data_IF_522657313028
#
_entry.id   IF_522657313028
#
_cell.length_a   1.000
_cell.length_b   1.000
_cell.length_c   1.000
_cell.angle_alpha   90.00
_cell.angle_beta   90.00
_cell.angle_gamma   90.00
#
_symmetry.space_group_name_H-M   'P 1'
#
loop_
_entity.id
_entity.type
_entity.pdbx_description
1 polymer ?
#
# COMPACT_ATOMS: atom_id res chain seq x y z
N UNK A 1 -3.71 14.25 11.75
CA UNK A 1 -3.25 14.14 9.95
C UNK A 1 -3.12 15.22 8.67
N UNK A 2 -2.19 15.41 8.28
CA UNK A 2 -1.92 16.27 7.21
C UNK A 2 -2.86 16.39 6.43
N UNK A 3 -3.09 17.90 5.98
CA UNK A 3 -3.25 18.53 4.75
C UNK A 3 -2.15 18.05 3.39
N UNK A 4 -2.65 18.85 2.26
CA UNK A 4 -1.88 19.22 0.90
C UNK A 4 -0.58 19.79 1.37
N UNK A 5 -0.96 20.85 1.94
CA UNK A 5 0.34 21.75 2.60
C UNK A 5 1.39 21.09 3.17
N UNK A 6 0.80 20.67 4.40
CA UNK A 6 1.45 19.71 5.14
C UNK A 6 2.04 18.54 5.05
N UNK A 7 1.68 18.07 3.42
CA UNK A 7 2.01 16.37 3.02
C UNK A 7 3.28 17.34 2.19
N UNK A 8 3.15 18.35 1.65
CA UNK A 8 4.38 19.00 0.77
C UNK A 8 5.44 19.63 1.39
N UNK A 9 5.45 20.12 2.33
CA UNK A 9 6.02 21.29 3.53
C UNK A 9 7.10 19.73 4.25
N UNK A 10 6.26 18.35 4.46
CA UNK A 10 6.86 17.06 4.95
C UNK A 10 7.57 16.28 3.96
N UNK A 11 7.18 16.97 2.49
CA UNK A 11 8.28 16.29 1.62
C UNK A 11 9.64 17.20 1.20
N UNK A 12 9.37 18.56 1.38
CA UNK A 12 10.61 19.32 1.39
C UNK A 12 11.36 19.05 2.75
N UNK A 13 11.06 18.66 3.96
CA UNK A 13 11.82 18.34 5.02
C UNK A 13 12.25 16.33 4.97
N UNK A 14 12.01 16.12 3.68
CA UNK A 14 12.45 14.57 3.69
C UNK A 14 11.61 13.65 4.95
N UNK A 15 10.77 14.39 5.38
CA UNK A 15 10.24 13.14 6.87
C UNK A 15 8.98 12.64 5.88
N UNK A 16 8.33 12.85 4.63
CA UNK A 16 7.96 11.83 3.49
C UNK A 16 8.67 11.68 2.06
N UNK A 17 9.11 10.97 1.39
CA UNK A 17 9.16 10.67 0.42
C UNK A 17 8.13 9.52 -0.03
N UNK A 18 7.74 10.00 -1.53
CA UNK A 18 6.87 9.04 -2.78
C UNK A 18 7.65 8.90 -3.91
N UNK A 19 7.99 8.11 -4.47
CA UNK A 19 8.45 7.87 -5.83
C UNK A 19 7.89 6.85 -6.41
N UNK A 20 7.67 7.04 -7.78
CA UNK A 20 7.48 8.58 -8.78
C UNK A 20 6.07 9.38 -7.29
N UNK A 21 6.83 10.54 -7.86
CA UNK A 21 5.36 11.27 -6.87
C UNK A 21 4.91 12.20 -8.31
N UNK A 22 3.50 12.01 -8.19
CA UNK A 22 2.33 12.89 -9.16
C UNK A 22 1.58 13.79 -8.69
N UNK A 23 1.89 15.00 -9.04
CA UNK A 23 1.08 16.36 -8.17
C UNK A 23 -0.49 16.55 -8.15
N UNK A 24 -0.80 15.46 -9.53
CA UNK A 24 -2.22 14.81 -9.59
C UNK A 24 -2.85 13.95 -8.06
N UNK A 25 -2.43 13.31 -8.03
CA UNK A 25 -2.73 12.37 -7.39
C UNK A 25 -2.84 13.07 -5.64
N UNK A 26 -2.04 13.67 -5.45
CA UNK A 26 -2.05 14.90 -3.93
C UNK A 26 -3.64 15.05 -3.73
N UNK A 27 -4.73 14.53 -2.78
CA UNK A 27 -5.35 15.62 -1.78
C UNK A 27 -5.38 16.49 -1.24
N UNK A 28 -6.43 16.86 -0.48
CA UNK A 28 -6.69 17.66 0.44
C UNK A 28 -5.94 17.46 1.57
N UNK A 29 -5.98 15.99 2.33
CA UNK A 29 -5.39 15.13 3.45
C UNK A 29 -5.35 13.78 2.88
N UNK A 30 -5.00 14.22 1.98
CA UNK A 30 -4.00 12.62 1.35
C UNK A 30 -3.34 12.52 -0.05
N UNK A 31 -2.42 11.30 -0.19
CA UNK A 31 -2.03 10.86 -1.51
C UNK A 31 -2.92 9.67 -2.33
N UNK A 32 -2.84 9.77 -3.51
CA UNK A 32 -3.62 8.46 -3.93
C UNK A 32 -2.48 8.20 -4.69
N UNK A 33 -2.34 6.27 -4.55
CA UNK A 33 -1.21 5.73 -4.81
C UNK A 33 -2.11 4.58 -5.83
N UNK A 34 -0.97 4.00 -6.73
CA UNK A 34 -1.05 3.12 -7.50
C UNK A 34 -1.00 1.95 -7.73
N UNK A 35 -1.92 1.26 -7.74
CA UNK A 35 -2.08 -0.42 -8.37
C UNK A 35 -0.44 -0.53 -9.26
N UNK A 36 0.60 -1.49 -8.46
CA UNK A 36 1.56 -1.92 -9.61
C UNK A 36 1.21 -2.94 -10.61
N UNK A 37 2.54 -3.33 -10.80
CA UNK A 37 1.61 -4.60 -12.08
C UNK A 37 1.53 -5.78 -11.79
N UNK A 38 2.53 -6.03 -10.75
CA UNK A 38 2.56 -7.65 -10.25
C UNK A 38 0.96 -7.91 -8.82
N UNK A 39 0.39 -9.16 -8.84
CA UNK A 39 -0.64 -9.35 -8.00
C UNK A 39 -0.01 -10.77 -7.53
N UNK A 40 -0.39 -11.65 -6.25
CA UNK A 40 0.11 -12.47 -5.74
C UNK A 40 -1.44 -13.01 -5.34
N UNK A 41 -1.51 -14.15 -6.40
CA UNK A 41 -3.01 -14.80 -6.37
C UNK A 41 -2.02 -16.12 -5.56
N UNK A 42 -2.65 -17.03 -4.79
CA UNK A 42 -2.24 -18.30 -3.93
C UNK A 42 -0.71 -18.35 -4.13
N UNK A 43 -0.40 -17.45 -3.65
CA UNK A 43 1.44 -17.38 -3.59
C UNK A 43 2.02 -17.69 -4.47
N UNK A 44 1.07 -17.07 -5.53
CA UNK A 44 2.30 -17.12 -6.94
C UNK A 44 1.72 -15.87 -7.69
N UNK A 45 3.27 -14.85 -8.18
CA UNK A 45 3.04 -13.71 -8.73
C UNK A 45 2.22 -13.75 -10.04
N UNK A 46 1.43 -12.70 -10.57
CA UNK A 46 0.84 -12.43 -11.84
C UNK A 46 1.05 -11.19 -12.49
N UNK A 47 1.21 -11.31 -13.11
CA UNK A 47 1.62 -9.60 -14.13
C UNK A 47 -0.17 -9.76 -14.93
N UNK A 48 -0.04 -8.14 -14.28
CA UNK A 48 -1.70 -7.67 -14.73
C UNK A 48 -1.44 -6.60 -16.21
N UNK A 49 -2.38 -6.42 -16.78
CA UNK A 49 -2.22 -5.42 -17.44
C UNK A 49 -2.59 -3.59 -17.42
N UNK A 50 -1.68 -2.75 -17.63
CA UNK A 50 -1.74 -1.41 -17.89
C UNK A 50 -3.15 -0.85 -18.27
N UNK A 51 -4.14 0.43 -17.48
CA UNK A 51 -4.76 1.02 -17.84
C UNK A 51 -5.00 1.53 -19.17
N UNK A 52 -3.29 1.76 -19.41
CA UNK A 52 -2.66 2.23 -20.56
C UNK A 52 -3.02 1.91 -22.30
N UNK A 53 -3.26 0.18 -21.64
CA UNK A 53 -3.13 -0.53 -22.94
C UNK A 53 -4.54 -1.01 -22.93
N UNK A 54 -5.25 -0.34 -22.20
CA UNK A 54 -7.02 -1.34 -22.05
C UNK A 54 -7.42 -1.46 -23.37
N UNK A 55 -7.36 -0.90 -24.47
CA UNK A 55 -7.70 -0.66 -25.55
C UNK A 55 -7.16 -2.18 -27.00
N UNK A 56 -6.21 -3.00 -25.94
CA UNK A 56 -5.72 -4.06 -27.02
C UNK A 56 -5.38 -5.17 -25.75
N UNK A 57 -5.98 -4.86 -24.64
CA UNK A 57 -5.66 -5.73 -23.51
C UNK A 57 -7.04 -6.31 -22.62
N UNK A 58 -7.52 -7.25 -22.15
CA UNK A 58 -8.37 -7.53 -21.12
C UNK A 58 -7.77 -7.06 -19.44
N UNK A 59 -8.60 -6.76 -18.79
CA UNK A 59 -8.21 -6.81 -17.14
C UNK A 59 -8.07 -8.06 -16.51
N UNK A 60 -7.31 -8.03 -15.76
CA UNK A 60 -7.11 -9.30 -14.22
C UNK A 60 -8.35 -9.09 -14.49
N UNK A 61 -9.30 -10.55 -13.95
CA UNK A 61 -11.02 -9.98 -12.98
C UNK A 61 -10.88 -10.29 -12.10
N UNK A 62 -11.17 -10.00 -10.22
CA UNK A 62 -11.00 -9.88 -9.12
C UNK A 62 -12.37 -10.91 -8.81
N UNK A 63 -12.64 -12.26 -9.09
CA UNK A 63 -14.20 -12.41 -9.19
C UNK A 63 -14.64 -12.41 -7.63
N UNK A 64 -15.57 -12.55 -7.54
CA UNK A 64 -16.57 -12.44 -6.09
C UNK A 64 -15.78 -13.37 -4.44
N UNK A 65 -15.68 -12.67 -3.70
CA UNK A 65 -15.03 -13.71 -2.47
C UNK A 65 -13.70 -13.95 -2.88
N UNK A 66 -12.88 -13.60 -3.58
CA UNK A 66 -11.38 -13.63 -4.15
C UNK A 66 -10.54 -12.91 -3.36
N UNK A 67 -9.45 -12.89 -2.39
CA UNK A 67 -8.12 -12.37 -2.03
C UNK A 67 -7.09 -12.38 -3.10
N UNK A 68 -6.73 -11.59 -3.25
CA UNK A 68 -5.24 -11.75 -3.20
C UNK A 68 -4.19 -10.44 -2.56
N UNK A 69 -2.46 -10.48 -2.79
CA UNK A 69 -1.90 -9.48 -2.40
C UNK A 69 -1.77 -8.76 -3.90
N UNK A 70 -1.39 -7.54 -3.58
CA UNK A 70 -0.80 -6.45 -4.59
C UNK A 70 0.12 -5.36 -3.76
N UNK A 71 0.38 -4.71 -4.55
CA UNK A 71 1.28 -3.58 -3.98
C UNK A 71 0.97 -2.42 -4.48
N UNK A 72 1.77 -1.44 -4.22
CA UNK A 72 1.69 0.01 -4.45
C UNK A 72 2.97 0.05 -5.71
N UNK A 73 2.81 0.99 -6.92
CA UNK A 73 3.59 1.18 -7.88
C UNK A 73 4.58 2.16 -7.09
N UNK A 74 4.23 3.08 -6.29
CA UNK A 74 5.06 4.00 -5.55
C UNK A 74 5.42 3.16 -4.88
N UNK A 75 7.06 3.95 -4.04
CA UNK A 75 7.87 3.59 -3.27
C UNK A 75 7.64 4.47 -2.28
N UNK A 76 7.32 4.23 -0.79
CA UNK A 76 7.07 5.18 0.25
C UNK A 76 8.26 5.24 1.19
N UNK A 77 8.69 6.45 1.70
CA UNK A 77 9.16 6.15 2.49
C UNK A 77 9.13 7.22 4.11
N UNK A 78 9.13 6.92 5.56
CA UNK A 78 8.46 7.51 6.75
C UNK A 78 9.88 7.68 7.28
N UNK A 79 9.43 9.11 8.00
CA UNK A 79 10.49 9.53 8.66
C UNK A 79 10.46 8.90 9.84
N UNK A 80 10.74 9.13 11.30
CA UNK A 80 10.41 8.74 12.32
C UNK A 80 9.31 10.21 13.32
N UNK A 81 9.17 10.62 12.09
CA UNK A 81 8.14 11.81 12.65
C UNK A 81 6.61 11.49 12.23
N UNK A 82 6.34 10.84 11.37
CA UNK A 82 5.69 10.46 10.47
C UNK A 82 4.67 8.79 10.01
N UNK A 83 3.79 8.78 10.85
CA UNK A 83 2.94 7.22 10.84
C UNK A 83 2.07 7.45 9.25
N UNK A 84 1.56 6.35 8.54
CA UNK A 84 0.54 6.76 7.52
C UNK A 84 -0.72 5.50 7.42
N UNK A 85 -1.43 5.62 6.98
CA UNK A 85 -2.79 4.56 6.78
C UNK A 85 -3.31 4.16 5.16
N UNK A 86 -3.09 3.02 4.81
CA UNK A 86 -4.08 3.21 3.67
C UNK A 86 -5.46 3.09 3.77
N UNK A 87 -6.03 4.00 2.88
CA UNK A 87 -7.81 3.74 3.03
C UNK A 87 -8.27 3.80 1.64
N UNK A 88 -8.95 3.02 1.55
CA UNK A 88 -9.60 2.75 0.25
C UNK A 88 -10.33 4.20 -0.97
N UNK A 89 -10.40 4.13 -1.77
CA UNK A 89 -11.24 5.05 -2.75
C UNK A 89 -12.63 5.11 -2.56
N UNK A 90 -13.46 5.80 -2.45
CA UNK A 90 -15.14 5.58 -2.85
C UNK A 90 -15.42 5.12 -3.49
N UNK A 91 -14.90 5.36 -4.98
CA UNK A 91 -15.57 4.51 -6.54
C UNK A 91 -15.17 3.22 -6.05
N UNK A 92 -13.80 2.72 -5.63
CA UNK A 92 -14.04 1.10 -5.33
C UNK A 92 -14.39 0.65 -4.35
N UNK A 93 -14.41 1.31 -3.48
CA UNK A 93 -15.55 0.63 -2.16
C UNK A 93 -16.61 0.55 -2.32
N UNK A 94 -17.42 1.62 -3.15
CA UNK A 94 -18.61 1.52 -3.26
C UNK A 94 -18.99 0.36 -4.69
N UNK A 95 -18.18 0.08 -5.48
CA UNK A 95 -18.19 -1.55 -6.09
C UNK A 95 -17.33 -3.03 -5.24
N UNK A 96 -17.52 -2.68 -3.79
CA UNK A 96 -17.19 -3.68 -2.92
C UNK A 96 -15.73 -4.15 -3.26
N UNK A 97 -15.00 -2.97 -3.50
CA UNK A 97 -13.50 -3.77 -3.53
C UNK A 97 -13.32 -3.11 -1.63
N UNK A 98 -12.55 -3.59 -1.28
CA UNK A 98 -11.57 -3.66 -0.20
C UNK A 98 -10.17 -3.84 -0.80
N UNK A 99 -8.90 -2.45 0.18
CA UNK A 99 -7.72 -2.49 -0.80
C UNK A 99 -6.81 -2.90 0.66
N UNK A 100 -7.37 -3.10 1.93
CA UNK A 100 -6.85 -3.84 3.04
C UNK A 100 -7.47 -4.27 3.97
N UNK A 101 -7.11 -5.56 4.21
CA UNK A 101 -8.58 -6.00 5.09
C UNK A 101 -8.38 -5.73 6.65
N UNK A 102 -7.19 -5.86 7.36
CA UNK A 102 -6.51 -5.59 8.99
C UNK A 102 -5.54 -4.63 8.83
N UNK A 103 -4.43 -4.66 8.00
CA UNK A 103 -3.15 -4.36 8.23
C UNK A 103 -2.94 -2.73 7.38
N UNK A 104 -3.56 -1.90 7.72
CA UNK A 104 -4.12 -0.90 7.21
C UNK A 104 -3.11 0.44 7.47
N UNK A 105 -1.98 0.23 8.47
CA UNK A 105 -1.33 1.13 9.62
C UNK A 105 -0.02 1.26 9.19
N UNK A 106 1.01 2.31 8.59
CA UNK A 106 2.29 2.26 8.14
C UNK A 106 2.91 2.71 9.60
N UNK A 107 3.83 1.93 10.01
CA UNK A 107 4.87 2.73 11.23
C UNK A 107 5.79 3.54 10.92
N UNK A 108 6.03 4.84 11.61
CA UNK A 108 7.08 6.00 11.31
C UNK A 108 8.32 4.88 10.79
N UNK A 109 9.36 5.37 9.72
CA UNK A 109 10.66 4.71 9.82
C UNK A 109 10.27 3.52 8.57
N UNK A 110 9.52 3.23 8.02
CA UNK A 110 8.76 2.08 7.19
C UNK A 110 9.29 3.15 5.63
N UNK A 111 9.81 1.93 4.91
CA UNK A 111 10.68 2.61 3.76
C UNK A 111 9.98 0.99 2.75
N UNK A 112 9.27 0.86 2.29
CA UNK A 112 9.12 0.14 0.95
C UNK A 112 7.63 0.43 -0.12
N UNK A 113 7.70 -0.51 -1.29
CA UNK A 113 6.44 -0.82 -1.69
C UNK A 113 5.14 -0.83 -0.86
N UNK A 114 3.97 -0.61 -0.70
CA UNK A 114 2.88 -0.85 0.77
C UNK A 114 2.38 -2.03 -0.08
N UNK A 115 2.22 -3.11 0.77
CA UNK A 115 1.90 -4.73 0.27
C UNK A 115 -0.33 -4.20 0.60
N UNK A 116 -1.04 -4.12 -0.52
CA UNK A 116 -2.31 -4.26 -0.40
C UNK A 116 -3.19 -5.66 -0.56
N UNK A 117 -4.01 -5.85 0.30
CA UNK A 117 -4.95 -6.90 0.70
C UNK A 117 -6.03 -6.44 -0.33
N UNK A 118 -6.11 -6.99 -1.46
CA UNK A 118 -7.10 -7.13 -2.46
C UNK A 118 -8.31 -8.01 -2.24
N UNK A 119 -9.54 -7.56 -1.80
CA UNK A 119 -10.39 -8.82 -1.66
C UNK A 119 -11.81 -7.86 -2.34
N UNK A 120 -12.63 -8.76 -2.91
CA UNK A 120 -13.60 -8.22 -3.57
C UNK A 120 -14.88 -8.90 -2.53
N UNK A 121 -15.58 -7.74 -2.06
CA UNK A 121 -16.64 -8.31 -1.24
C UNK A 121 -18.12 -8.35 -1.66
N UNK A 122 -18.15 -7.94 -3.13
CA UNK A 122 -19.62 -7.64 -3.80
C UNK A 122 -19.75 -9.32 -4.53
N UNK A 123 -21.02 -9.56 -5.10
CA UNK A 123 -21.47 -10.71 -5.87
C UNK A 123 -21.28 -10.57 -7.42
N UNK A 124 -20.37 -9.31 -8.26
CA UNK A 124 -20.10 -8.96 -9.17
C UNK A 124 -18.75 -8.88 -9.39
N UNK A 125 -17.83 -9.58 -10.17
CA UNK A 125 -16.52 -9.42 -10.59
C UNK A 125 -15.38 -8.52 -10.85
N UNK A 126 -14.36 -7.61 -10.56
CA UNK A 126 -14.12 -6.51 -10.18
C UNK A 126 -12.54 -6.22 -11.42
N UNK A 127 -12.89 -5.70 -12.29
CA UNK A 127 -12.15 -5.26 -13.47
C UNK A 127 -10.72 -4.89 -12.60
N UNK A 128 -9.20 -5.16 -12.66
CA UNK A 128 -8.32 -4.75 -11.82
C UNK A 128 -7.04 -4.59 -13.14
N UNK A 129 -6.37 -2.86 -12.70
CA UNK A 129 -5.79 -2.67 -14.16
C UNK A 129 -4.40 -1.96 -12.93
N UNK A 130 -2.96 -2.61 -13.80
CA UNK A 130 -1.87 -1.92 -13.23
C UNK A 130 -1.84 -0.49 -13.42
N UNK A 131 -1.33 0.43 -12.97
CA UNK A 131 -1.29 2.05 -12.51
C UNK A 131 -3.05 3.03 -12.71
N UNK A 132 -3.91 2.36 -11.88
CA UNK A 132 -4.81 3.00 -11.49
C UNK A 132 -4.78 3.54 -10.28
N UNK A 133 -5.21 4.18 -9.87
CA UNK A 133 -5.13 4.94 -8.46
C UNK A 133 -6.12 4.35 -7.80
N UNK A 134 -5.35 3.26 -7.08
CA UNK A 134 -5.95 1.99 -6.50
C UNK A 134 -6.84 2.00 -4.62
N UNK A 135 -5.40 2.92 -3.97
CA UNK A 135 -5.85 3.42 -2.39
C UNK A 135 -5.56 5.06 -2.49
N UNK A 136 -5.49 5.21 -1.04
CA UNK A 136 -5.26 6.40 -0.73
C UNK A 136 -4.17 6.34 0.56
N UNK A 137 -3.17 6.98 0.63
CA UNK A 137 -2.35 7.79 2.20
C UNK A 137 -2.54 8.44 2.71
N UNK A 138 -2.87 8.37 3.99
CA UNK A 138 -3.76 9.32 5.30
C UNK A 138 -2.13 9.68 5.92
N UNK A 139 -1.50 10.32 5.89
CA UNK A 139 -0.43 10.90 7.18
C UNK A 139 -0.66 11.71 7.89
N UNK A 140 -0.22 11.09 9.52
CA UNK A 140 0.01 11.86 10.92
C UNK A 140 1.12 11.82 11.11
N UNK A 141 1.11 13.47 11.65
CA UNK A 141 2.48 13.97 12.82
C UNK A 141 2.23 13.25 13.77
N UNK A 142 3.96 12.61 14.22
CA UNK A 142 3.91 11.95 15.89
C UNK A 142 4.53 12.97 15.95
N UNK A 143 4.96 12.64 17.20
CA UNK A 143 5.90 13.29 18.34
C UNK A 143 7.48 12.85 17.85
N UNK A 144 7.70 12.10 17.78
CA UNK A 144 9.08 11.24 17.04
C UNK A 144 8.75 9.89 17.45
N UNK A 145 8.73 8.86 16.94
CA UNK A 145 9.26 7.43 17.37
C UNK A 145 11.16 7.48 18.01
N UNK A 146 10.52 6.89 19.00
CA UNK A 146 12.45 6.36 19.65
C UNK A 146 12.64 5.29 19.18
N UNK A 147 11.89 4.18 18.61
CA UNK A 147 12.31 2.98 18.08
C UNK A 147 11.26 3.09 16.39
N UNK A 148 11.71 3.40 15.82
CA UNK A 148 11.11 3.68 14.48
C UNK A 148 11.47 2.17 14.17
N UNK A 149 10.31 1.91 12.83
CA UNK A 149 10.06 0.52 12.04
C UNK A 149 11.68 0.41 11.30
N UNK A 150 11.89 -0.76 11.14
CA UNK A 150 13.25 -1.29 10.69
C UNK A 150 14.60 -0.87 12.07
N UNK A 151 14.05 -0.53 13.39
CA UNK A 151 14.90 -0.65 14.35
C UNK A 151 15.79 -1.92 14.41
N UNK A 152 16.63 -2.80 14.97
CA UNK A 152 17.19 -3.40 15.78
C UNK A 152 16.59 -3.71 16.79
N UNK A 153 16.25 -5.42 16.29
CA UNK A 153 15.41 -6.13 17.69
C UNK A 153 14.35 -5.38 17.80
N UNK A 154 13.43 -4.62 16.52
CA UNK A 154 11.71 -4.31 16.59
C UNK A 154 11.01 -5.69 15.72
N UNK A 155 11.62 -6.52 15.15
CA UNK A 155 11.12 -7.30 14.43
C UNK A 155 10.42 -7.40 12.96
N UNK A 156 10.82 -6.41 12.71
CA UNK A 156 10.37 -5.27 11.43
C UNK A 156 10.12 -6.05 10.17
N UNK A 157 9.71 -7.07 9.88
CA UNK A 157 9.27 -8.04 9.06
C UNK A 157 9.62 -7.74 7.24
N UNK A 158 8.70 -6.25 7.32
CA UNK A 158 9.05 -5.46 5.87
C UNK A 158 9.43 -4.53 5.46
N UNK A 159 10.58 -4.54 6.13
CA UNK A 159 11.52 -3.18 6.11
C UNK A 159 12.16 -3.57 4.69
N UNK A 160 11.81 -2.37 3.90
CA UNK A 160 13.14 -2.69 2.30
C UNK A 160 12.16 -3.74 1.61
N UNK A 161 10.45 -3.64 2.02
CA UNK A 161 10.14 -4.48 0.60
C UNK A 161 9.74 -4.07 -0.82
N UNK A 162 10.08 -5.07 -1.52
CA UNK A 162 9.84 -4.36 -3.43
C UNK A 162 9.09 -5.10 -3.78
N UNK A 163 8.29 -3.99 -4.33
CA UNK A 163 6.46 -4.81 -5.07
C UNK A 163 5.70 -5.89 -4.62
N UNK A 164 4.89 -6.95 -4.51
CA UNK A 164 4.15 -7.68 -4.09
C UNK A 164 4.65 -8.77 -3.02
N UNK A 165 4.72 -8.10 -1.91
CA UNK A 165 5.62 -9.36 -0.79
C UNK A 165 4.69 -10.26 0.36
N UNK A 166 4.97 -11.45 0.13
CA UNK A 166 3.88 -12.72 0.69
C UNK A 166 4.53 -12.60 2.19
N UNK A 167 3.53 -12.96 3.08
CA UNK A 167 3.75 -13.05 4.48
C UNK A 167 4.96 -14.05 4.71
N UNK A 168 5.72 -12.99 5.92
CA UNK A 168 7.06 -13.69 6.29
C UNK A 168 6.61 -14.12 7.74
N UNK A 169 5.46 -14.27 8.27
CA UNK A 169 5.07 -15.33 9.38
C UNK A 169 5.43 -16.72 8.57
N UNK A 170 6.19 -17.55 9.60
CA UNK A 170 6.41 -19.22 9.24
C UNK A 170 5.29 -19.75 9.93
N UNK A 171 5.11 -21.06 9.12
CA UNK A 171 3.88 -22.01 9.26
C UNK A 171 4.12 -22.62 10.89
N UNK A 172 5.17 -22.49 10.68
CA UNK A 172 5.47 -23.11 12.27
C UNK A 172 5.57 -22.65 13.38
N UNK A 173 4.71 -21.63 13.69
CA UNK A 173 3.87 -21.04 14.43
C UNK A 173 5.17 -20.17 15.44
N UNK A 174 6.11 -20.28 15.22
CA UNK A 174 7.47 -18.98 15.56
C UNK A 174 7.18 -17.77 16.49
N UNK A 175 6.36 -17.68 17.31
CA UNK A 175 6.45 -16.63 18.39
C UNK A 175 7.67 -16.03 18.37
N UNK A 176 8.50 -15.40 17.65
CA UNK A 176 9.81 -14.68 18.02
C UNK A 176 9.24 -13.48 18.61
N UNK A 177 9.25 -13.95 19.88
CA UNK A 177 9.32 -13.48 21.23
C UNK A 177 10.97 -13.76 21.51
N UNK A 178 11.71 -12.76 21.65
CA UNK A 178 12.89 -12.73 22.80
C UNK A 178 14.22 -12.74 22.17
N UNK A 179 14.55 -11.95 21.82
CA UNK A 179 16.01 -11.84 21.62
C UNK A 179 16.79 -10.57 22.23
#
# INVERSE_FOLDING_TARGET
>A
MLSDGEIRAAMAREDIGITPFFDSCLQPASYEVHLDKEIMVRGQKVIIPSVNHKDVAEPWTLVPGQFVLASTHEWIALSKMIASRVEGKSSHGRKGLSVHCTAGFIDPGFRGNITLELYNQSDEPIALWSATRIAKLCFFQTKGSERPYGSQGLGSKYQGQKGVTGSRVSTSGEINGEG
#
